data_IF_956769084858
#
_entry.id   IF_956769084858
#
_cell.length_a   1.000
_cell.length_b   1.000
_cell.length_c   1.000
_cell.angle_alpha   90.00
_cell.angle_beta   90.00
_cell.angle_gamma   90.00
#
_symmetry.space_group_name_H-M   'P 1'
#
loop_
_entity.id
_entity.type
_entity.pdbx_description
1 polymer ?
#
# COMPACT_ATOMS: atom_id res chain seq x y z
N UNK A 1 -15.33 -33.68 -26.21
CA UNK A 1 -16.19 -33.45 -26.57
C UNK A 1 -15.90 -31.72 -26.79
N UNK A 2 -15.23 -31.10 -27.48
CA UNK A 2 -15.09 -29.87 -27.78
C UNK A 2 -16.26 -28.99 -27.73
N UNK A 3 -16.89 -27.85 -27.31
CA UNK A 3 -17.91 -27.09 -27.40
C UNK A 3 -16.58 -25.50 -28.27
N UNK A 4 -16.61 -25.78 -29.53
CA UNK A 4 -15.71 -24.51 -30.39
C UNK A 4 -16.70 -23.38 -29.77
N UNK A 5 -16.87 -22.65 -28.70
CA UNK A 5 -17.20 -21.03 -28.99
C UNK A 5 -17.06 -20.56 -30.11
N UNK A 6 -18.32 -20.15 -30.82
CA UNK A 6 -18.66 -19.49 -31.98
C UNK A 6 -17.92 -18.08 -31.38
N UNK A 7 -17.07 -17.48 -31.99
CA UNK A 7 -16.81 -16.15 -31.77
C UNK A 7 -17.67 -15.43 -32.10
N UNK A 8 -18.46 -15.03 -31.30
CA UNK A 8 -19.65 -13.69 -31.26
C UNK A 8 -19.04 -12.42 -31.84
N UNK A 9 -19.17 -11.86 -33.51
CA UNK A 9 -19.02 -11.15 -34.17
C UNK A 9 -19.29 -9.63 -33.10
N UNK A 10 -18.57 -8.90 -33.15
CA UNK A 10 -18.86 -7.27 -32.43
C UNK A 10 -20.39 -6.59 -33.51
N UNK A 11 -20.77 -5.78 -32.60
CA UNK A 11 -21.62 -4.76 -33.62
C UNK A 11 -20.93 -4.12 -34.31
N UNK A 12 -21.33 -3.81 -35.68
CA UNK A 12 -20.61 -3.30 -36.44
C UNK A 12 -19.97 -1.43 -36.11
N UNK A 13 -20.91 -0.98 -35.37
CA UNK A 13 -20.67 0.61 -35.16
C UNK A 13 -19.41 0.22 -33.59
N UNK A 14 -19.42 -0.78 -32.76
CA UNK A 14 -18.17 -1.14 -31.83
C UNK A 14 -17.33 -1.46 -32.92
N UNK A 15 -17.37 -2.62 -33.65
CA UNK A 15 -16.00 -2.91 -34.64
C UNK A 15 -15.31 -2.09 -34.94
N UNK A 16 -16.19 -0.94 -35.74
CA UNK A 16 -15.51 0.21 -36.72
C UNK A 16 -14.63 1.38 -35.29
N UNK A 17 -15.18 1.66 -34.23
CA UNK A 17 -14.86 2.62 -33.01
C UNK A 17 -13.45 1.50 -32.88
N UNK A 18 -13.60 0.11 -32.43
CA UNK A 18 -12.01 -0.58 -32.33
C UNK A 18 -11.26 -0.75 -33.38
N UNK A 19 -10.93 -0.70 -34.52
CA UNK A 19 -10.85 -0.59 -35.66
C UNK A 19 -10.25 0.85 -35.97
N UNK A 20 -10.64 1.76 -35.23
CA UNK A 20 -10.40 3.23 -35.24
C UNK A 20 -9.14 3.28 -34.73
N UNK A 21 -9.55 2.99 -33.35
CA UNK A 21 -8.37 3.16 -32.12
C UNK A 21 -6.96 2.03 -32.56
N UNK A 22 -7.44 1.13 -32.93
CA UNK A 22 -6.58 0.08 -33.60
C UNK A 22 -5.61 0.71 -34.73
N UNK A 23 -6.26 1.55 -35.45
CA UNK A 23 -5.84 2.45 -36.97
C UNK A 23 -4.59 3.21 -36.24
N UNK A 24 -5.18 4.36 -35.74
CA UNK A 24 -4.81 5.42 -35.18
C UNK A 24 -3.60 5.30 -34.00
N UNK A 25 -3.57 3.89 -33.14
CA UNK A 25 -2.33 3.71 -32.70
C UNK A 25 -1.05 3.39 -33.60
N UNK A 26 -1.22 2.01 -34.30
CA UNK A 26 -0.21 1.82 -35.23
C UNK A 26 0.40 3.12 -36.26
N UNK A 27 -0.68 4.28 -36.52
CA UNK A 27 -0.20 5.23 -37.17
C UNK A 27 0.48 6.25 -36.21
N UNK A 28 0.46 6.13 -35.05
CA UNK A 28 1.09 6.73 -34.00
C UNK A 28 0.00 8.55 -33.76
N UNK A 29 -1.11 8.56 -34.31
CA UNK A 29 -1.78 9.55 -34.78
C UNK A 29 -2.73 10.08 -32.85
N UNK A 30 -2.57 10.33 -32.29
CA UNK A 30 -2.96 10.61 -30.76
C UNK A 30 -4.31 11.72 -31.45
N UNK A 31 -4.62 12.43 -32.17
CA UNK A 31 -5.82 12.86 -32.40
C UNK A 31 -6.68 11.73 -32.60
N UNK A 32 -6.51 11.73 -33.86
CA UNK A 32 -7.41 10.38 -34.24
C UNK A 32 -7.80 9.23 -33.20
N UNK A 33 -6.79 8.38 -32.26
CA UNK A 33 -6.52 7.78 -31.23
C UNK A 33 -8.03 8.62 -30.01
N UNK A 34 -7.39 9.61 -29.50
CA UNK A 34 -8.28 10.34 -28.43
C UNK A 34 -10.15 10.86 -29.12
N UNK A 35 -10.26 11.18 -30.59
CA UNK A 35 -11.38 10.63 -30.94
C UNK A 35 -11.77 9.94 -31.17
N UNK A 36 -11.63 8.45 -31.24
CA UNK A 36 -12.09 7.37 -31.38
C UNK A 36 -12.07 6.62 -29.75
N UNK A 37 -11.23 7.19 -29.02
CA UNK A 37 -11.64 6.84 -27.97
C UNK A 37 -12.95 7.40 -27.01
N UNK A 38 -12.67 8.44 -27.32
CA UNK A 38 -14.03 9.40 -27.13
C UNK A 38 -15.51 8.75 -27.60
N UNK A 39 -15.15 7.99 -28.76
CA UNK A 39 -16.41 7.22 -29.72
C UNK A 39 -16.49 6.03 -28.80
N UNK A 40 -15.74 5.57 -28.05
CA UNK A 40 -15.89 4.20 -27.62
C UNK A 40 -16.52 5.10 -26.03
N UNK A 41 -15.98 5.60 -25.49
CA UNK A 41 -16.71 6.27 -23.92
C UNK A 41 -17.94 6.39 -24.40
N UNK A 42 -18.40 6.80 -25.24
CA UNK A 42 -19.62 7.73 -25.47
C UNK A 42 -20.79 6.00 -25.50
N UNK A 43 -20.72 4.98 -26.25
CA UNK A 43 -20.89 4.06 -26.73
C UNK A 43 -20.86 2.79 -25.24
N UNK A 44 -20.22 2.66 -24.47
CA UNK A 44 -19.95 1.84 -23.28
C UNK A 44 -20.93 1.59 -22.41
N UNK A 45 -22.19 2.43 -22.58
CA UNK A 45 -23.46 2.48 -21.48
C UNK A 45 -23.92 1.43 -22.97
N UNK A 46 -24.38 1.40 -24.09
CA UNK A 46 -25.24 0.43 -25.28
C UNK A 46 -24.37 -1.03 -25.35
N UNK A 47 -23.37 -1.12 -25.02
CA UNK A 47 -22.86 -2.57 -24.96
C UNK A 47 -22.85 -3.22 -24.81
N UNK A 48 -23.45 -4.34 -25.17
CA UNK A 48 -23.41 -6.16 -23.31
C UNK A 48 -21.79 -6.47 -23.14
N UNK A 49 -21.98 -6.74 -22.39
CA UNK A 49 -20.42 -8.00 -21.33
C UNK A 49 -20.01 -8.15 -22.53
N UNK A 50 -20.50 -8.74 -23.37
CA UNK A 50 -20.01 -9.93 -24.27
C UNK A 50 -19.16 -9.02 -25.62
N UNK A 51 -19.82 -7.62 -25.47
CA UNK A 51 -19.11 -7.12 -27.02
C UNK A 51 -17.86 -6.47 -26.47
N UNK A 52 -18.18 -6.04 -25.11
CA UNK A 52 -17.01 -5.34 -23.91
C UNK A 52 -15.94 -6.14 -24.56
N UNK A 53 -15.61 -7.54 -24.12
CA UNK A 53 -15.14 -8.61 -23.84
C UNK A 53 -14.14 -9.03 -24.87
N UNK A 54 -15.40 -8.87 -26.34
CA UNK A 54 -14.38 -8.99 -27.47
C UNK A 54 -13.76 -7.77 -28.12
N UNK A 55 -14.16 -6.70 -27.60
CA UNK A 55 -13.14 -5.66 -27.74
C UNK A 55 -12.14 -5.36 -27.19
N UNK A 56 -11.72 -6.08 -26.15
CA UNK A 56 -10.98 -6.19 -25.31
C UNK A 56 -10.04 -7.04 -25.45
N UNK A 57 -10.70 -8.35 -26.47
CA UNK A 57 -9.83 -9.49 -27.16
C UNK A 57 -9.00 -8.80 -28.18
N UNK A 58 -9.97 -7.51 -29.30
CA UNK A 58 -9.13 -7.16 -30.06
C UNK A 58 -8.34 -6.19 -29.67
N UNK A 59 -8.30 -5.66 -29.04
CA UNK A 59 -7.89 -4.46 -28.25
C UNK A 59 -6.33 -4.99 -27.33
N UNK A 60 -6.21 -6.09 -27.12
CA UNK A 60 -5.11 -6.87 -26.67
C UNK A 60 -3.91 -6.54 -27.80
N UNK A 61 -3.62 -7.25 -28.38
CA UNK A 61 -2.34 -6.98 -29.42
C UNK A 61 -1.93 -5.87 -29.45
N UNK A 62 -2.94 -4.43 -30.05
CA UNK A 62 -2.89 -3.26 -30.14
C UNK A 62 -2.12 -2.25 -28.82
N UNK A 63 -2.26 -3.11 -27.78
CA UNK A 63 -1.55 -2.33 -26.47
C UNK A 63 -0.01 -3.05 -26.33
N UNK A 64 0.01 -3.95 -26.89
CA UNK A 64 1.58 -4.59 -26.78
C UNK A 64 2.34 -3.85 -27.95
N UNK A 65 1.78 -3.63 -28.68
CA UNK A 65 2.65 -2.43 -30.11
C UNK A 65 2.34 -1.33 -30.07
N UNK A 66 1.58 -0.87 -29.18
CA UNK A 66 1.62 0.56 -29.05
C UNK A 66 2.58 1.15 -28.75
N UNK A 67 2.77 2.95 -29.19
CA UNK A 67 4.08 3.29 -28.72
C UNK A 67 3.35 4.05 -27.78
N UNK A 68 5.20 4.09 -27.10
CA UNK A 68 4.38 4.22 -25.64
C UNK A 68 3.74 5.40 -24.91
N UNK A 69 3.57 6.64 -25.90
CA UNK A 69 2.82 7.81 -25.52
C UNK A 69 1.15 7.45 -25.75
N UNK A 70 0.75 6.62 -26.77
CA UNK A 70 -0.34 5.53 -26.43
C UNK A 70 -0.94 4.65 -26.38
N UNK A 71 0.16 4.13 -25.63
CA UNK A 71 -0.08 2.56 -24.86
C UNK A 71 -0.04 2.97 -22.97
N UNK A 72 -0.12 4.04 -22.90
CA UNK A 72 -0.75 4.14 -21.12
C UNK A 72 -2.26 4.80 -21.60
N UNK A 73 -2.91 5.62 -22.35
CA UNK A 73 -4.33 5.90 -22.34
C UNK A 73 -4.72 4.45 -22.83
N UNK A 74 -4.28 3.52 -24.29
CA UNK A 74 -4.88 2.49 -24.23
C UNK A 74 -5.24 1.59 -22.75
N UNK A 75 -4.28 1.79 -22.44
CA UNK A 75 -4.20 0.28 -20.92
C UNK A 75 -5.38 1.20 -19.81
N UNK A 76 -5.53 2.48 -19.78
CA UNK A 76 -6.69 2.82 -19.24
C UNK A 76 -8.67 2.73 -19.75
N UNK A 77 -8.51 2.87 -21.43
CA UNK A 77 -9.47 2.43 -21.78
C UNK A 77 -9.98 0.77 -21.80
N UNK A 78 -9.24 0.11 -21.56
CA UNK A 78 -8.71 -1.32 -21.36
C UNK A 78 -9.25 -1.69 -20.37
N UNK A 79 -8.72 -0.79 -19.41
CA UNK A 79 -9.23 -1.18 -17.83
C UNK A 79 -10.89 -0.78 -17.35
N UNK A 80 -11.11 0.12 -18.17
CA UNK A 80 -12.76 0.68 -17.84
C UNK A 80 -13.70 -0.13 -18.99
N UNK A 81 -13.29 -1.02 -20.15
CA UNK A 81 -13.52 -2.06 -20.83
C UNK A 81 -13.89 -2.88 -20.22
N UNK A 82 -12.76 -3.42 -19.26
CA UNK A 82 -13.10 -4.61 -18.37
C UNK A 82 -14.06 -4.56 -17.37
N UNK A 83 -13.59 -3.72 -16.67
CA UNK A 83 -14.68 -3.33 -15.70
C UNK A 83 -14.56 -4.12 -14.59
N UNK A 84 -15.50 -4.07 -13.91
CA UNK A 84 -15.36 -5.37 -12.44
C UNK A 84 -16.01 -6.62 -12.61
N UNK A 85 -16.31 -6.62 -13.95
CA UNK A 85 -17.71 -8.36 -13.76
C UNK A 85 -16.82 -8.43 -15.62
N UNK A 86 -16.02 -8.09 -16.32
CA UNK A 86 -15.12 -8.10 -17.26
C UNK A 86 -13.93 -9.22 -17.72
N UNK A 87 -13.45 -9.38 -18.70
CA UNK A 87 -12.11 -10.61 -18.19
C UNK A 87 -11.05 -10.19 -18.80
N UNK A 88 -9.98 -9.91 -18.10
CA UNK A 88 -8.54 -9.25 -17.91
C UNK A 88 -7.58 -10.23 -18.37
N UNK A 89 -7.75 -11.26 -18.44
CA UNK A 89 -6.56 -12.23 -19.19
C UNK A 89 -6.33 -11.73 -20.81
N UNK A 90 -7.00 -11.51 -21.08
CA UNK A 90 -5.98 -11.36 -22.42
C UNK A 90 -5.09 -10.03 -22.42
N UNK A 91 -4.98 -9.26 -21.51
CA UNK A 91 -4.66 -7.64 -21.32
C UNK A 91 -3.13 -7.92 -20.16
N UNK A 92 -3.59 -8.72 -19.17
CA UNK A 92 -3.00 -8.86 -17.84
C UNK A 92 -1.39 -8.72 -17.71
N UNK A 93 -0.73 -9.64 -18.51
CA UNK A 93 0.58 -10.00 -19.02
C UNK A 93 1.32 -8.59 -19.28
N UNK A 94 0.57 -7.93 -20.07
CA UNK A 94 1.08 -6.33 -20.91
C UNK A 94 0.64 -5.12 -19.82
N UNK A 95 0.15 -5.42 -19.30
CA UNK A 95 -0.57 -4.10 -18.22
C UNK A 95 0.65 -4.37 -17.47
N UNK A 96 0.56 -5.59 -16.43
CA UNK A 96 1.67 -5.58 -15.28
C UNK A 96 3.48 -5.62 -15.68
N UNK A 97 3.58 -6.49 -16.98
CA UNK A 97 4.96 -6.06 -17.82
C UNK A 97 5.29 -4.52 -17.63
N UNK A 98 4.72 -3.93 -18.56
CA UNK A 98 4.70 -1.85 -18.18
C UNK A 98 4.24 -1.66 -17.15
N UNK A 99 3.82 -1.57 -16.17
CA UNK A 99 3.62 -1.00 -15.03
C UNK A 99 4.90 -1.96 -14.55
N UNK A 100 5.38 -2.38 -14.33
CA UNK A 100 6.76 -2.95 -13.44
C UNK A 100 8.19 -2.19 -14.58
N UNK A 101 8.20 -1.60 -16.06
CA UNK A 101 9.17 -1.13 -16.42
C UNK A 101 8.58 0.49 -16.24
N UNK A 102 7.35 0.71 -16.10
CA UNK A 102 7.26 2.21 -15.32
C UNK A 102 7.71 2.60 -14.02
N UNK A 103 7.50 2.10 -12.92
CA UNK A 103 7.58 2.06 -11.63
C UNK A 103 9.38 2.23 -11.80
N UNK A 104 10.22 0.99 -12.46
CA UNK A 104 11.75 1.05 -12.24
C UNK A 104 12.51 1.73 -12.95
N UNK A 105 11.64 2.41 -14.46
CA UNK A 105 12.09 3.27 -15.09
C UNK A 105 12.12 5.02 -14.80
N UNK A 106 10.66 4.58 -13.51
CA UNK A 106 11.15 6.10 -13.13
C UNK A 106 11.82 6.34 -12.01
N UNK A 107 12.26 5.21 -11.19
CA UNK A 107 13.63 5.41 -10.22
C UNK A 107 14.93 6.13 -11.06
N UNK A 108 15.12 5.37 -12.07
CA UNK A 108 16.29 5.41 -12.58
C UNK A 108 16.13 6.73 -13.12
N UNK A 109 15.21 7.50 -13.81
CA UNK A 109 14.69 9.05 -14.23
C UNK A 109 14.76 10.09 -13.20
N UNK A 110 14.24 9.51 -11.99
CA UNK A 110 14.56 10.46 -10.72
C UNK A 110 16.34 10.75 -10.40
N UNK A 111 16.97 9.65 -10.53
CA UNK A 111 18.56 9.18 -9.95
C UNK A 111 19.19 9.98 -11.27
N UNK A 112 18.74 9.94 -12.63
CA UNK A 112 20.13 10.24 -13.31
C UNK A 112 19.60 11.85 -14.17
N UNK A 113 18.57 12.02 -13.22
CA UNK A 113 17.52 13.53 -13.87
C UNK A 113 18.29 14.55 -12.55
N UNK A 114 18.55 14.36 -11.41
CA UNK A 114 18.87 15.17 -10.63
C UNK A 114 20.51 15.11 -10.87
N UNK A 115 21.53 14.56 -10.91
CA UNK A 115 22.93 13.99 -11.28
C UNK A 115 22.99 15.01 -12.55
N UNK A 116 22.19 14.37 -13.66
CA UNK A 116 22.81 15.23 -15.15
C UNK A 116 21.98 15.71 -15.34
N UNK A 117 21.19 16.63 -14.92
CA UNK A 117 20.22 17.61 -15.51
C UNK A 117 20.22 18.53 -14.22
N UNK A 118 19.78 18.47 -13.18
CA UNK A 118 19.50 18.84 -11.98
C UNK A 118 18.23 18.79 -11.30
N UNK A 119 17.21 19.49 -10.58
CA UNK A 119 16.20 19.15 -9.62
C UNK A 119 15.38 18.68 -11.02
N UNK A 120 14.60 17.73 -10.08
CA UNK A 120 13.62 16.46 -10.86
C UNK A 120 12.18 17.45 -11.06
N UNK A 121 11.64 17.28 -12.52
CA UNK A 121 10.56 18.27 -12.65
C UNK A 121 9.56 17.42 -12.12
N UNK A 122 8.15 18.25 -11.33
CA UNK A 122 7.19 17.70 -10.96
C UNK A 122 6.60 17.07 -12.61
N UNK A 123 5.60 16.19 -12.67
CA UNK A 123 5.56 14.96 -13.48
C UNK A 123 4.35 15.50 -14.36
N UNK A 124 3.66 16.35 -14.23
CA UNK A 124 2.66 17.05 -14.69
C UNK A 124 3.87 18.30 -15.37
N UNK A 125 4.66 19.08 -15.12
CA UNK A 125 5.38 19.86 -15.38
C UNK A 125 6.40 19.28 -16.69
N UNK A 126 6.36 18.24 -16.36
CA UNK A 126 7.63 17.45 -17.62
C UNK A 126 7.24 17.25 -19.35
N UNK A 127 7.56 17.96 -20.14
CA UNK A 127 7.11 18.07 -21.31
C UNK A 127 8.43 18.08 -22.31
N UNK A 128 8.51 18.04 -23.68
CA UNK A 128 9.03 18.16 -24.43
C UNK A 128 10.43 18.27 -24.29
N UNK A 129 10.53 19.64 -23.27
CA UNK A 129 11.51 19.89 -23.64
C UNK A 129 12.83 19.51 -22.39
N UNK A 130 12.08 19.08 -20.97
CA UNK A 130 12.87 18.30 -20.08
C UNK A 130 12.98 16.63 -20.78
N UNK A 131 12.18 16.58 -21.62
CA UNK A 131 12.54 14.88 -21.95
C UNK A 131 13.55 15.44 -23.01
N UNK A 132 14.02 16.47 -23.99
CA UNK A 132 15.14 16.28 -24.95
C UNK A 132 16.37 16.77 -23.64
N UNK A 133 15.96 17.19 -22.95
CA UNK A 133 16.87 17.76 -21.92
C UNK A 133 17.85 16.71 -21.40
N UNK A 134 16.81 16.06 -20.81
CA UNK A 134 17.19 14.18 -20.42
C UNK A 134 17.91 13.69 -21.35
N UNK A 135 17.18 13.05 -22.10
CA UNK A 135 17.70 12.32 -23.59
C UNK A 135 19.01 12.75 -23.56
N UNK A 136 19.55 13.87 -24.58
CA UNK A 136 20.76 14.46 -24.67
C UNK A 136 21.58 14.11 -23.43
N UNK A 137 21.45 14.55 -22.20
CA UNK A 137 22.63 14.52 -21.28
C UNK A 137 22.56 12.36 -20.90
N UNK A 138 21.59 11.74 -20.50
CA UNK A 138 22.15 10.74 -20.45
C UNK A 138 22.09 9.79 -21.74
N UNK A 139 22.10 10.20 -22.97
CA UNK A 139 22.64 8.95 -23.96
C UNK A 139 24.00 8.75 -24.12
N UNK A 140 24.79 9.28 -23.11
CA UNK A 140 26.52 8.69 -22.99
C UNK A 140 26.31 7.61 -21.79
N UNK A 141 25.39 7.27 -20.92
CA UNK A 141 24.95 7.12 -19.51
C UNK A 141 24.50 5.69 -19.90
N UNK A 142 23.08 5.49 -20.14
CA UNK A 142 22.17 4.34 -20.48
C UNK A 142 21.51 4.38 -22.04
N UNK A 143 21.29 3.02 -22.43
CA UNK A 143 20.95 2.74 -23.49
C UNK A 143 19.72 3.21 -24.32
N UNK A 144 18.70 3.18 -23.73
CA UNK A 144 17.84 4.09 -23.92
C UNK A 144 17.06 5.32 -22.87
N UNK A 145 17.37 6.34 -22.84
CA UNK A 145 17.06 7.76 -21.87
C UNK A 145 15.77 7.74 -22.67
N UNK A 146 15.28 7.83 -23.90
CA UNK A 146 13.75 7.89 -23.43
C UNK A 146 13.41 7.32 -23.28
N UNK A 147 13.25 5.68 -23.08
CA UNK A 147 12.06 4.50 -22.19
C UNK A 147 12.21 5.22 -21.24
N UNK A 148 13.43 5.97 -20.45
CA UNK A 148 13.65 5.88 -19.12
C UNK A 148 12.35 7.42 -19.00
N UNK A 149 12.59 8.13 -19.68
CA UNK A 149 11.98 9.95 -19.26
C UNK A 149 10.37 9.37 -19.75
N UNK A 150 10.21 8.20 -20.68
CA UNK A 150 8.83 8.16 -20.67
C UNK A 150 7.92 7.32 -19.50
N UNK A 151 8.93 6.32 -18.99
CA UNK A 151 8.78 5.66 -17.62
C UNK A 151 8.30 6.79 -16.90
N UNK A 152 8.35 8.11 -16.20
CA UNK A 152 8.66 9.08 -15.57
C UNK A 152 6.97 9.63 -15.72
N UNK A 153 7.32 10.04 -17.42
CA UNK A 153 5.93 10.86 -17.29
C UNK A 153 4.75 10.25 -17.70
N UNK A 154 5.05 8.82 -18.10
CA UNK A 154 3.67 7.34 -18.17
C UNK A 154 3.18 6.46 -17.07
N UNK A 155 4.14 6.42 -15.83
CA UNK A 155 4.00 6.02 -14.87
C UNK A 155 2.48 5.66 -14.25
N UNK A 156 2.00 6.41 -13.79
CA UNK A 156 0.76 6.99 -13.53
C UNK A 156 -0.48 5.98 -14.56
N UNK A 157 -0.52 5.97 -15.66
CA UNK A 157 -1.07 5.39 -17.23
C UNK A 157 -1.01 4.24 -16.74
N UNK A 158 0.39 3.37 -16.54
CA UNK A 158 0.22 1.86 -16.32
C UNK A 158 -0.06 1.54 -14.76
N UNK A 159 0.25 2.02 -13.97
CA UNK A 159 -0.28 1.54 -12.39
C UNK A 159 -1.53 1.91 -12.76
N UNK A 160 -1.85 2.74 -12.49
CA UNK A 160 -3.79 3.05 -12.70
C UNK A 160 -4.76 1.84 -13.04
N UNK A 161 -4.68 1.23 -14.20
CA UNK A 161 -4.94 -0.19 -14.77
C UNK A 161 -4.90 -0.85 -13.82
N UNK A 162 -3.77 -1.59 -13.45
CA UNK A 162 -3.50 -2.33 -12.51
C UNK A 162 -4.15 -2.56 -11.04
N UNK A 163 -3.45 -1.14 -10.76
CA UNK A 163 -4.57 -1.00 -9.64
C UNK A 163 -5.56 -1.15 -9.45
N UNK A 164 -6.67 -0.54 -10.48
CA UNK A 164 -8.41 -0.57 -10.58
C UNK A 164 -8.83 -2.19 -10.90
N UNK A 165 -7.98 -2.89 -11.67
CA UNK A 165 -8.50 -4.65 -11.50
C UNK A 165 -7.97 -5.36 -10.66
N UNK A 166 -6.61 -4.85 -10.11
CA UNK A 166 -6.19 -5.34 -9.03
C UNK A 166 -7.04 -5.70 -7.64
N UNK A 167 -8.46 -4.38 -8.02
CA UNK A 167 -9.73 -4.83 -6.28
C UNK A 167 -10.32 -5.78 -6.44
N UNK A 168 -10.35 -6.70 -7.73
CA UNK A 168 -10.79 -8.12 -7.86
C UNK A 168 -9.58 -9.08 -7.40
N UNK A 169 -10.42 -9.84 -6.96
CA UNK A 169 -10.01 -10.97 -6.68
C UNK A 169 -9.41 -12.41 -7.15
N UNK A 170 -10.05 -12.18 -8.37
CA UNK A 170 -9.61 -12.90 -9.64
C UNK A 170 -8.24 -12.52 -10.17
N UNK A 171 -8.59 -11.21 -10.31
CA UNK A 171 -7.29 -10.68 -10.80
C UNK A 171 -6.47 -10.96 -9.94
N UNK A 172 -6.09 -10.25 -8.72
CA UNK A 172 -5.25 -10.30 -7.82
C UNK A 172 -4.47 -11.32 -7.67
N UNK A 173 -4.96 -12.79 -8.14
CA UNK A 173 -4.40 -14.26 -7.88
C UNK A 173 -3.92 -14.61 -9.13
N UNK A 174 -4.46 -13.92 -10.10
CA UNK A 174 -4.12 -13.91 -11.42
C UNK A 174 -2.50 -13.02 -11.97
N UNK A 175 -2.40 -12.41 -10.78
CA UNK A 175 -0.88 -11.28 -11.39
C UNK A 175 0.04 -12.16 -11.62
N UNK A 176 0.39 -11.87 -12.87
CA UNK A 176 1.45 -12.00 -13.65
C UNK A 176 2.64 -11.55 -12.54
N UNK A 177 3.80 -12.20 -12.25
CA UNK A 177 5.32 -11.64 -12.25
C UNK A 177 5.02 -10.48 -11.39
N UNK A 178 4.07 -10.76 -10.13
CA UNK A 178 3.22 -10.27 -8.55
C UNK A 178 5.05 -9.67 -7.82
N UNK A 179 5.63 -11.01 -7.65
CA UNK A 179 7.16 -10.54 -6.98
C UNK A 179 7.50 -9.58 -7.32
N UNK A 180 7.69 -9.34 -8.97
CA UNK A 180 8.61 -8.18 -9.60
C UNK A 180 7.82 -7.18 -9.59
N UNK A 181 6.32 -6.72 -9.64
CA UNK A 181 5.90 -5.70 -8.99
C UNK A 181 5.48 -5.11 -7.97
N UNK A 182 5.86 -6.22 -7.01
CA UNK A 182 6.06 -5.69 -5.70
C UNK A 182 7.28 -5.26 -5.54
N UNK A 183 8.14 -5.83 -5.68
CA UNK A 183 9.45 -5.05 -5.50
C UNK A 183 9.46 -3.70 -6.26
N UNK A 184 9.13 -3.34 -7.27
CA UNK A 184 9.55 -2.44 -8.08
C UNK A 184 8.38 -1.37 -7.77
N UNK A 185 7.12 -1.33 -7.35
CA UNK A 185 6.16 -0.69 -5.98
C UNK A 185 7.10 -0.34 -5.17
N UNK A 186 7.51 -1.10 -4.19
CA UNK A 186 7.68 -0.58 -2.89
C UNK A 186 9.06 0.40 -3.18
N UNK A 187 10.11 -0.27 -3.94
CA UNK A 187 11.24 0.74 -3.94
C UNK A 187 11.20 1.80 -5.05
N UNK A 188 9.92 1.83 -5.53
CA UNK A 188 9.71 3.42 -5.62
C UNK A 188 8.66 4.31 -4.90
N UNK A 189 8.26 3.84 -4.29
CA UNK A 189 7.35 4.33 -2.95
C UNK A 189 8.83 4.65 -2.20
N UNK A 190 9.58 3.81 -2.15
CA UNK A 190 10.86 4.85 -1.13
C UNK A 190 11.68 5.01 -1.32
N UNK A 191 11.90 5.31 -2.50
CA UNK A 191 12.49 6.17 -3.18
C UNK A 191 12.20 7.75 -3.25
N UNK A 192 10.62 7.71 -3.48
CA UNK A 192 10.05 8.60 -4.14
C UNK A 192 8.30 8.47 -3.43
N UNK A 193 8.18 9.24 -2.21
CA UNK A 193 6.82 8.76 -1.53
C UNK A 193 5.36 9.30 -2.17
N UNK A 194 4.34 8.58 -1.78
CA UNK A 194 3.42 9.32 -2.80
C UNK A 194 3.56 8.53 -4.09
N UNK A 195 4.03 7.75 -4.80
CA UNK A 195 4.36 7.34 -5.88
C UNK A 195 3.43 6.05 -6.24
N UNK A 196 3.16 5.14 -5.79
CA UNK A 196 2.56 4.15 -5.87
C UNK A 196 1.59 3.20 -4.48
N UNK A 197 1.72 4.58 -3.45
CA UNK A 197 1.71 4.07 -2.08
C UNK A 197 0.17 2.92 -2.00
N UNK A 198 -0.76 3.46 -3.21
CA UNK A 198 -2.11 2.41 -3.24
C UNK A 198 -1.54 1.09 -3.86
N UNK A 199 -1.05 1.16 -4.85
CA UNK A 199 -0.27 -0.51 -5.26
C UNK A 199 0.24 -1.30 -4.22
N UNK A 200 1.20 -1.04 -3.45
CA UNK A 200 2.02 -1.38 -2.39
C UNK A 200 0.95 -1.62 -1.82
N UNK A 201 0.04 -1.63 -1.04
CA UNK A 201 -1.21 -1.74 -0.11
C UNK A 201 -2.15 -2.62 -1.18
N UNK A 202 -2.43 -2.94 -2.03
CA UNK A 202 -3.24 -3.45 -2.91
C UNK A 202 -2.40 -5.21 -2.76
N UNK A 203 -1.15 -4.84 -3.13
CA UNK A 203 -0.73 -6.27 -3.59
C UNK A 203 -0.01 -6.46 -2.28
N UNK A 204 -0.28 -6.21 -0.88
CA UNK A 204 -0.38 -6.77 0.38
C UNK A 204 -1.31 -7.80 0.72
N UNK A 205 -2.43 -7.33 -0.02
CA UNK A 205 -4.10 -7.79 0.62
C UNK A 205 -4.22 -9.39 0.14
N UNK A 206 -4.24 -10.06 1.18
CA UNK A 206 -4.40 -11.56 1.16
C UNK A 206 -5.95 -12.15 0.77
N UNK A 207 -5.96 -12.58 0.18
CA UNK A 207 -7.08 -13.64 -0.39
C UNK A 207 -6.97 -15.17 0.07
N UNK A 208 -8.13 -15.33 0.67
CA UNK A 208 -8.66 -17.00 1.11
C UNK A 208 -7.65 -17.12 2.30
N UNK A 209 -7.14 -16.19 3.13
CA UNK A 209 -6.06 -16.57 4.03
C UNK A 209 -6.48 -17.13 5.23
N UNK A 210 -6.68 -18.37 5.39
CA UNK A 210 -6.52 -18.52 6.87
C UNK A 210 -6.11 -18.55 8.21
N UNK A 211 -7.18 -18.12 9.64
CA UNK A 211 -6.51 -17.33 10.86
C UNK A 211 -7.46 -18.52 11.18
N UNK A 212 -6.84 -18.04 13.12
CA UNK A 212 -7.52 -18.68 14.21
C UNK A 212 -8.01 -17.23 15.08
N UNK A 213 -9.10 -17.24 15.23
CA UNK A 213 -9.73 -16.42 16.20
C UNK A 213 -10.14 -16.10 17.46
N UNK A 214 -9.32 -15.83 18.10
CA UNK A 214 -9.95 -16.62 20.14
C UNK A 214 -10.74 -15.21 20.81
N UNK A 215 -11.48 -15.54 20.90
CA UNK A 215 -12.60 -14.70 22.10
C UNK A 215 -12.17 -14.98 23.55
N UNK A 216 -11.19 -14.22 23.95
CA UNK A 216 -10.65 -14.22 25.71
C UNK A 216 -11.74 -14.26 26.77
N UNK A 217 -12.93 -13.55 26.87
CA UNK A 217 -13.49 -13.08 27.64
C UNK A 217 -14.43 -14.71 27.94
N UNK A 218 -14.30 -15.24 26.92
CA UNK A 218 -15.69 -16.77 26.54
C UNK A 218 -14.99 -17.87 26.50
N UNK A 219 -13.70 -17.72 26.07
CA UNK A 219 -12.28 -18.59 26.13
C UNK A 219 -12.73 -19.75 24.47
N UNK A 220 -13.46 -19.05 23.82
CA UNK A 220 -13.70 -19.49 22.54
C UNK A 220 -12.92 -19.36 21.31
N UNK A 221 -12.77 -20.34 20.58
CA UNK A 221 -11.69 -20.00 19.56
C UNK A 221 -12.58 -20.37 18.03
N UNK A 222 -12.10 -19.99 17.18
CA UNK A 222 -12.99 -19.85 15.72
C UNK A 222 -11.42 -20.07 14.73
N UNK A 223 -12.02 -20.97 13.70
CA UNK A 223 -11.19 -20.78 12.17
C UNK A 223 -11.96 -20.11 11.28
N UNK A 224 -11.20 -18.68 10.83
CA UNK A 224 -11.73 -17.55 10.38
C UNK A 224 -10.59 -18.01 8.84
N UNK A 225 -11.61 -17.79 7.89
CA UNK A 225 -10.79 -17.31 6.40
C UNK A 225 -10.99 -16.00 5.95
N UNK A 226 -10.08 -15.17 5.67
CA UNK A 226 -10.24 -13.73 5.11
C UNK A 226 -9.95 -14.10 3.47
N UNK A 227 -10.49 -13.08 2.86
CA UNK A 227 -10.24 -12.25 1.57
C UNK A 227 -10.43 -10.80 1.23
N UNK A 228 -9.48 -10.04 0.70
CA UNK A 228 -9.93 -8.93 0.34
C UNK A 228 -10.33 -7.79 1.33
N UNK A 229 -9.76 -8.13 1.98
CA UNK A 229 -8.88 -7.27 3.37
C UNK A 229 -8.28 -6.39 3.86
N UNK A 230 -8.44 -5.28 3.55
CA UNK A 230 -7.38 -4.24 3.02
C UNK A 230 -6.55 -3.38 4.34
N UNK A 231 -6.93 -3.71 5.16
CA UNK A 231 -6.36 -2.94 6.80
C UNK A 231 -7.29 -3.11 7.90
N UNK A 232 -6.50 -3.28 9.17
CA UNK A 232 -7.36 -4.12 10.32
C UNK A 232 -8.41 -2.74 10.46
N UNK A 233 -8.56 -1.54 10.10
CA UNK A 233 -9.78 -0.81 10.08
C UNK A 233 -11.34 -1.63 9.48
N UNK A 234 -10.98 -2.33 8.65
CA UNK A 234 -11.97 -3.05 7.89
C UNK A 234 -12.27 -4.40 8.54
N UNK A 235 -10.99 -5.04 9.19
CA UNK A 235 -10.52 -6.01 9.62
C UNK A 235 -11.31 -6.30 10.57
N UNK A 236 -11.37 -5.35 11.98
CA UNK A 236 -12.10 -5.29 13.00
C UNK A 236 -13.99 -5.05 12.88
N UNK A 237 -14.29 -4.32 12.35
CA UNK A 237 -15.08 -4.57 11.81
C UNK A 237 -16.04 -5.66 11.12
N UNK A 238 -15.68 -6.24 9.96
CA UNK A 238 -15.64 -7.94 9.83
C UNK A 238 -15.51 -8.99 10.88
N UNK A 239 -14.56 -8.81 11.51
CA UNK A 239 -14.53 -10.07 12.67
C UNK A 239 -15.87 -9.40 13.81
N UNK A 240 -15.87 -8.42 14.10
CA UNK A 240 -17.35 -7.76 14.93
C UNK A 240 -18.39 -8.65 14.27
N UNK A 241 -18.97 -8.50 12.83
CA UNK A 241 -19.90 -8.63 12.04
C UNK A 241 -19.96 -10.45 12.69
N UNK A 242 -18.84 -10.87 12.19
CA UNK A 242 -19.13 -12.76 11.73
C UNK A 242 -18.69 -13.19 13.14
N UNK A 243 -18.14 -13.00 14.29
CA UNK A 243 -17.71 -13.40 15.37
C UNK A 243 -18.70 -13.52 16.39
N UNK A 244 -19.45 -11.94 16.51
CA UNK A 244 -20.55 -11.69 17.67
C UNK A 244 -21.48 -12.48 17.57
N UNK A 245 -22.21 -12.77 16.54
CA UNK A 245 -23.49 -13.71 16.79
C UNK A 245 -23.16 -15.36 16.96
N UNK A 246 -22.01 -16.09 16.98
CA UNK A 246 -21.45 -17.00 17.08
C UNK A 246 -20.93 -17.15 18.73
N UNK A 247 -20.79 -16.28 19.30
CA UNK A 247 -20.89 -16.11 20.69
C UNK A 247 -21.58 -16.87 21.80
N UNK A 248 -20.98 -17.64 22.58
CA UNK A 248 -21.82 -18.44 23.38
C UNK A 248 -22.19 -17.07 24.37
N UNK A 249 -23.74 -17.63 24.70
CA UNK A 249 -24.70 -16.34 25.74
C UNK A 249 -24.90 -17.48 26.62
N UNK A 250 -25.30 -16.55 27.72
CA UNK A 250 -26.02 -17.36 28.55
C UNK A 250 -27.53 -17.33 28.57
N UNK A 251 -28.88 -18.33 28.74
CA UNK A 251 -29.90 -18.39 28.64
C UNK A 251 -30.48 -18.23 29.82
N UNK A 252 -31.57 -16.89 30.12
CA UNK A 252 -31.81 -16.68 31.07
C UNK A 252 -33.52 -16.54 31.22
N UNK A 253 -34.21 -16.76 32.43
CA UNK A 253 -35.26 -16.42 32.69
C UNK A 253 -36.40 -17.85 32.22
N UNK A 254 -37.78 -17.75 32.29
CA UNK A 254 -38.36 -19.03 32.41
C UNK A 254 -38.86 -19.33 30.43
N UNK A 255 -38.53 -17.91 29.67
CA UNK A 255 -38.78 -18.44 28.25
C UNK A 255 -36.69 -19.01 27.66
N UNK A 256 -36.01 -18.81 28.60
CA UNK A 256 -34.84 -19.39 28.04
C UNK A 256 -34.63 -18.17 26.40
N UNK A 257 -34.22 -16.73 27.47
CA UNK A 257 -34.19 -15.82 26.32
C UNK A 257 -32.18 -16.05 26.40
N UNK A 258 -32.04 -15.53 25.05
CA UNK A 258 -30.42 -15.08 24.96
C UNK A 258 -29.88 -13.81 25.97
N UNK A 259 -29.27 -13.95 26.79
CA UNK A 259 -28.84 -13.23 27.77
C UNK A 259 -27.29 -12.15 26.93
N UNK A 260 -27.85 -11.32 25.68
CA UNK A 260 -26.62 -10.46 25.65
C UNK A 260 -25.74 -9.63 26.16
N UNK A 261 -26.50 -9.11 27.63
CA UNK A 261 -25.83 -7.75 28.10
C UNK A 261 -24.59 -7.90 28.67
N UNK A 262 -23.51 -8.82 28.69
CA UNK A 262 -22.13 -8.97 28.34
C UNK A 262 -21.30 -9.45 27.25
N UNK A 263 -22.26 -9.25 26.21
CA UNK A 263 -21.49 -9.48 24.68
C UNK A 263 -21.18 -7.62 24.15
N UNK A 264 -20.43 -7.40 23.46
CA UNK A 264 -20.36 -6.24 22.68
C UNK A 264 -21.21 -6.38 21.62
N UNK A 265 -21.96 -5.10 21.46
CA UNK A 265 -23.10 -4.80 20.25
C UNK A 265 -22.52 -5.59 18.89
N UNK A 266 -23.24 -6.04 18.31
CA UNK A 266 -22.51 -6.24 16.75
C UNK A 266 -22.33 -5.10 15.59
N UNK A 267 -22.04 -4.96 14.85
CA UNK A 267 -21.66 -3.89 14.25
C UNK A 267 -23.06 -3.85 13.07
N UNK A 268 -23.38 -2.44 12.97
CA UNK A 268 -25.05 -2.85 12.22
C UNK A 268 -24.80 -2.63 10.75
N UNK A 269 -26.02 -3.48 10.07
CA UNK A 269 -25.91 -3.61 8.20
C UNK A 269 -25.21 -3.24 7.77
N UNK A 270 -24.96 -1.53 8.09
CA UNK A 270 -24.73 -0.44 7.24
C UNK A 270 -23.20 -0.25 7.02
N UNK A 271 -22.40 -0.48 8.66
CA UNK A 271 -21.31 -1.07 8.87
C UNK A 271 -20.61 -2.09 8.13
N UNK A 272 -21.28 -3.40 8.44
CA UNK A 272 -20.82 -4.48 7.56
C UNK A 272 -21.13 -4.47 6.40
N UNK A 273 -22.02 -3.66 5.17
CA UNK A 273 -21.91 -3.02 3.90
C UNK A 273 -20.68 -2.69 3.99
N UNK A 274 -20.35 -1.11 4.32
CA UNK A 274 -19.07 -0.62 4.19
C UNK A 274 -17.84 -1.47 4.24
N UNK A 275 -17.90 -2.32 5.01
CA UNK A 275 -16.38 -3.08 5.00
C UNK A 275 -16.25 -4.07 4.17
N UNK A 276 -18.03 -4.94 3.90
CA UNK A 276 -17.46 -5.82 3.13
C UNK A 276 -17.57 -5.74 1.12
N UNK A 277 -17.95 -4.20 1.03
CA UNK A 277 -17.91 -3.77 -0.48
C UNK A 277 -19.60 -3.93 -0.55
N UNK A 278 -20.01 -4.10 -0.28
CA UNK A 278 -21.96 -4.28 -0.96
C UNK A 278 -22.91 -3.15 -0.37
N UNK A 279 -21.76 -2.12 -0.13
CA UNK A 279 -22.44 -1.06 0.71
C UNK A 279 -21.92 0.54 0.43
N UNK A 280 -22.12 1.76 1.18
CA UNK A 280 -21.76 3.14 0.90
C UNK A 280 -19.78 2.93 1.89
N UNK A 281 -19.34 3.87 1.27
CA UNK A 281 -17.53 3.43 1.57
C UNK A 281 -17.93 4.29 3.30
N UNK A 282 -18.73 5.37 3.58
CA UNK A 282 -18.94 5.55 4.90
C UNK A 282 -20.40 5.66 5.28
N UNK A 283 -20.72 4.92 5.86
CA UNK A 283 -22.60 4.82 6.70
C UNK A 283 -22.93 5.90 7.45
N UNK A 284 -23.61 6.18 7.17
CA UNK A 284 -24.39 7.19 8.07
C UNK A 284 -23.86 6.92 10.00
N UNK A 285 -23.27 7.72 10.51
CA UNK A 285 -22.66 7.93 12.04
C UNK A 285 -21.77 6.72 11.96
N UNK A 286 -20.96 6.76 11.06
CA UNK A 286 -19.36 6.27 10.82
C UNK A 286 -19.38 4.14 11.82
N UNK A 287 -18.03 3.81 12.17
CA UNK A 287 -18.00 2.80 12.32
C UNK A 287 -17.56 2.70 13.48
N UNK A 288 -17.96 1.77 14.19
CA UNK A 288 -16.99 1.78 15.56
C UNK A 288 -16.31 0.10 16.03
N UNK A 289 -15.51 0.27 17.00
CA UNK A 289 -14.41 -0.82 17.17
C UNK A 289 -15.31 -1.73 18.42
N UNK A 290 -15.53 -2.98 18.25
CA UNK A 290 -16.11 -3.81 19.19
C UNK A 290 -14.81 -4.31 20.53
N UNK A 291 -14.04 -4.78 19.61
CA UNK A 291 -12.81 -5.87 20.25
C UNK A 291 -11.33 -4.75 20.27
N UNK A 292 -10.74 -4.88 20.98
CA UNK A 292 -9.77 -4.94 21.09
C UNK A 292 -8.56 -6.27 20.32
N UNK A 293 -8.09 -5.98 19.17
CA UNK A 293 -7.34 -6.68 18.52
C UNK A 293 -5.83 -6.94 19.03
N UNK A 294 -5.21 -8.24 19.57
CA UNK A 294 -4.26 -8.67 19.71
C UNK A 294 -3.72 -9.33 19.22
N UNK A 295 -2.58 -9.63 18.67
CA UNK A 295 -1.59 -10.94 18.22
C UNK A 295 -1.93 -12.53 19.43
N UNK A 296 -1.11 -13.27 18.56
CA UNK A 296 -0.79 -14.44 19.54
C UNK A 296 0.46 -14.26 20.48
N UNK A 297 1.32 -13.25 20.16
CA UNK A 297 2.19 -12.84 20.85
C UNK A 297 2.30 -11.85 22.19
N UNK A 298 0.76 -11.09 21.82
CA UNK A 298 0.41 -9.82 23.04
C UNK A 298 0.34 -8.67 22.48
N UNK A 299 0.78 -8.24 21.06
CA UNK A 299 0.98 -7.33 20.99
C UNK A 299 -0.10 -6.97 20.59
N UNK A 300 -0.27 -5.27 20.04
CA UNK A 300 -1.47 -4.66 19.69
C UNK A 300 -1.82 -4.77 18.01
N UNK A 301 -3.18 -5.11 17.57
CA UNK A 301 -2.90 -5.31 15.92
C UNK A 301 -3.48 -3.89 15.81
N UNK A 302 -2.70 -2.60 15.61
CA UNK A 302 -3.08 -1.35 15.41
C UNK A 302 -3.92 -1.45 13.85
N UNK A 303 -5.28 -0.21 13.86
CA UNK A 303 -5.87 -0.22 12.63
C UNK A 303 -5.49 0.14 11.64
N UNK A 304 -4.51 0.79 11.70
CA UNK A 304 -3.20 1.70 10.64
C UNK A 304 -2.54 0.43 9.83
N UNK A 305 -2.20 -0.66 10.80
CA UNK A 305 -1.48 -1.48 9.94
C UNK A 305 -2.61 -2.35 9.32
N UNK A 306 -1.86 -3.71 8.93
CA UNK A 306 -2.43 -4.59 7.88
C UNK A 306 -2.44 -6.02 8.17
N UNK A 307 -3.57 -6.71 7.74
CA UNK A 307 -3.61 -8.43 7.80
C UNK A 307 -2.22 -8.89 7.80
N UNK A 308 -1.78 -8.81 6.87
CA UNK A 308 -0.36 -9.69 6.19
C UNK A 308 1.18 -9.10 7.42
N UNK A 309 0.84 -8.11 8.08
CA UNK A 309 1.49 -7.44 9.38
C UNK A 309 1.26 -8.88 10.31
N UNK A 310 0.49 -9.50 10.67
CA UNK A 310 -0.23 -9.99 11.54
C UNK A 310 0.98 -11.22 11.90
N UNK A 311 1.91 -11.56 13.16
CA UNK A 311 3.07 -13.02 13.12
C UNK A 311 2.09 -13.97 13.36
N UNK A 312 3.01 -14.71 12.28
CA UNK A 312 2.63 -16.20 12.25
C UNK A 312 3.06 -16.62 13.51
N UNK A 313 1.73 -17.78 14.37
CA UNK A 313 2.03 -18.69 14.97
C UNK A 313 1.94 -20.13 14.67
N UNK A 314 2.79 -20.80 14.67
CA UNK A 314 2.67 -22.13 13.97
C UNK A 314 2.63 -22.31 12.72
N UNK A 315 2.75 -20.98 12.09
CA UNK A 315 2.32 -21.11 10.07
C UNK A 315 1.03 -20.56 10.25
N UNK A 316 0.44 -19.73 10.71
CA UNK A 316 -1.16 -19.38 11.07
C UNK A 316 -1.15 -18.00 11.76
N UNK A 317 -1.80 -17.21 11.20
CA UNK A 317 -2.19 -15.79 12.15
C UNK A 317 -3.44 -16.01 12.93
N UNK A 318 -3.03 -15.18 14.14
CA UNK A 318 -3.94 -15.83 15.33
C UNK A 318 -3.92 -13.99 15.91
N UNK A 319 -5.16 -14.45 15.89
CA UNK A 319 -5.95 -13.34 16.40
C UNK A 319 -6.54 -12.74 17.86
N UNK A 320 -6.50 -12.40 19.17
CA UNK A 320 -7.25 -12.25 20.04
C UNK A 320 -8.16 -11.41 20.45
N UNK A 321 -9.07 -11.93 20.59
CA UNK A 321 -10.31 -10.72 20.65
C UNK A 321 -10.51 -10.50 22.18
N UNK A 322 -10.18 -9.29 22.82
CA UNK A 322 -10.05 -8.18 24.29
C UNK A 322 -11.06 -7.61 24.06
N UNK A 323 -11.91 -7.35 25.47
CA UNK A 323 -12.65 -6.12 25.57
C UNK A 323 -12.46 -4.88 25.08
N UNK A 324 -12.82 -3.89 24.77
CA UNK A 324 -12.48 -2.79 23.96
C UNK A 324 -11.34 -1.61 25.15
N UNK A 325 -10.68 -1.30 25.20
CA UNK A 325 -10.19 -0.47 26.51
C UNK A 325 -10.88 0.74 26.52
N UNK A 326 -10.82 1.33 25.45
CA UNK A 326 -12.23 2.70 25.19
C UNK A 326 -12.25 2.78 23.89
N UNK A 327 -13.69 3.58 23.59
CA UNK A 327 -14.51 3.87 22.50
C UNK A 327 -13.22 4.24 21.26
N UNK A 328 -13.80 3.64 19.96
CA UNK A 328 -12.92 4.18 18.70
C UNK A 328 -14.04 3.61 17.54
N UNK A 329 -14.02 4.22 16.97
CA UNK A 329 -14.59 4.95 15.38
C UNK A 329 -13.65 5.04 14.73
N UNK A 330 -14.48 5.10 13.27
CA UNK A 330 -13.82 5.92 11.80
C UNK A 330 -14.97 5.87 10.75
N UNK A 331 -14.59 6.64 9.84
CA UNK A 331 -16.08 7.59 8.84
C UNK A 331 -15.86 6.45 7.84
N UNK A 332 -14.59 5.47 7.52
CA UNK A 332 -14.95 4.41 6.00
C UNK A 332 -14.51 3.02 6.13
N UNK A 333 -15.30 2.57 5.90
CA UNK A 333 -15.33 0.66 6.01
C UNK A 333 -14.12 0.40 5.35
N UNK A 334 -13.86 0.88 4.51
CA UNK A 334 -12.49 -0.11 3.64
C UNK A 334 -11.78 1.39 2.99
N UNK A 335 -10.70 0.94 2.53
CA UNK A 335 -9.10 2.08 1.87
C UNK A 335 -10.07 1.71 0.50
N UNK A 336 -9.99 0.68 0.00
CA UNK A 336 -10.49 0.44 -1.59
C UNK A 336 -11.63 0.48 -1.75
N UNK A 337 -12.55 1.66 -2.82
CA UNK A 337 -14.06 1.51 -3.00
C UNK A 337 -14.40 0.14 -3.43
N UNK A 338 -13.62 -0.46 -4.45
CA UNK A 338 -14.12 -1.32 -5.10
C UNK A 338 -13.85 -3.07 -4.37
N UNK A 339 -13.50 -2.40 -3.65
CA UNK A 339 -12.91 -4.26 -2.80
C UNK A 339 -13.88 -4.86 -2.12
N UNK A 340 -13.90 -5.89 -2.87
CA UNK A 340 -15.13 -6.76 -2.08
C UNK A 340 -14.03 -7.43 -1.28
N UNK A 341 -14.21 -7.88 0.51
CA UNK A 341 -14.28 -8.55 1.23
C UNK A 341 -15.04 -9.53 1.81
N UNK A 342 -14.51 -10.67 2.29
CA UNK A 342 -15.35 -11.61 2.97
C UNK A 342 -14.46 -12.24 4.02
N UNK A 343 -15.46 -12.82 5.20
CA UNK A 343 -14.79 -13.43 6.31
C UNK A 343 -15.77 -14.48 6.44
N UNK A 344 -15.06 -15.82 6.53
CA UNK A 344 -16.22 -17.26 6.82
C UNK A 344 -15.66 -17.68 8.42
N UNK A 345 -16.28 -18.28 9.47
CA UNK A 345 -15.96 -17.94 10.38
C UNK A 345 -16.65 -19.39 10.63
N UNK A 346 -16.18 -20.46 11.88
CA UNK A 346 -16.98 -21.76 12.28
C UNK A 346 -16.28 -21.35 13.98
N UNK A 347 -17.11 -22.16 14.50
CA UNK A 347 -16.30 -22.04 15.64
C UNK A 347 -15.50 -23.68 15.70
N UNK A 348 -14.35 -23.55 16.57
CA UNK A 348 -13.49 -24.27 17.13
C UNK A 348 -13.89 -25.85 18.14
N UNK A 349 -13.67 -26.53 18.14
CA UNK A 349 -13.56 -27.80 19.54
C UNK A 349 -13.33 -27.08 20.41
N UNK A 350 -13.86 -27.27 21.94
CA UNK A 350 -13.30 -26.93 23.19
C UNK A 350 -11.91 -26.79 23.63
N UNK A 351 -11.38 -28.68 22.87
CA UNK A 351 -10.21 -28.83 23.50
C UNK A 351 -9.03 -27.85 22.56
N UNK A 352 -9.33 -27.58 21.37
CA UNK A 352 -8.59 -27.18 20.44
C UNK A 352 -8.66 -25.42 20.93
N UNK A 353 -9.70 -25.05 21.19
CA UNK A 353 -9.95 -23.46 21.53
C UNK A 353 -8.77 -23.68 23.28
N UNK A 354 -8.97 -24.10 23.67
CA UNK A 354 -7.95 -24.49 25.06
C UNK A 354 -6.42 -24.19 24.98
N UNK A 355 -6.12 -25.49 23.98
CA UNK A 355 -4.79 -25.45 23.16
C UNK A 355 -4.19 -23.88 22.33
N UNK A 356 -5.30 -23.58 21.69
CA UNK A 356 -4.48 -22.11 21.44
C UNK A 356 -5.04 -21.01 22.44
N UNK A 357 -5.50 -20.96 23.60
CA UNK A 357 -5.62 -20.58 24.33
C UNK A 357 -3.85 -20.47 25.46
N UNK A 358 -3.59 -21.60 25.62
CA UNK A 358 -2.91 -21.99 26.24
C UNK A 358 -1.26 -21.48 25.43
N UNK A 359 -1.38 -21.01 24.26
CA UNK A 359 -0.28 -21.10 23.45
C UNK A 359 0.02 -19.46 23.21
N UNK A 360 -0.97 -18.69 23.50
CA UNK A 360 -0.78 -17.11 23.89
C UNK A 360 -0.94 -16.58 24.81
N UNK A 361 0.08 -15.34 24.58
CA UNK A 361 1.10 -14.28 25.63
C UNK A 361 -0.48 -13.35 25.73
N UNK A 362 -0.98 -12.89 26.99
CA UNK A 362 -1.72 -11.54 27.58
C UNK A 362 -1.30 -10.34 26.81
N UNK A 363 -2.43 -9.86 26.54
CA UNK A 363 -2.09 -8.51 26.00
C UNK A 363 -1.21 -7.67 26.48
N UNK A 364 -0.53 -6.67 25.72
CA UNK A 364 0.48 -5.80 26.45
C UNK A 364 -0.65 -4.70 26.65
N UNK A 365 0.03 -4.06 28.28
CA UNK A 365 -0.77 -2.79 28.58
C UNK A 365 -1.08 -1.82 27.48
N UNK A 366 -1.99 -0.90 27.50
CA UNK A 366 -2.00 0.37 26.28
C UNK A 366 -0.99 0.81 26.49
N UNK A 367 -0.18 1.59 27.75
CA UNK A 367 0.95 2.61 27.58
C UNK A 367 2.35 1.44 27.20
N UNK A 368 2.34 0.21 27.44
CA UNK A 368 3.74 0.08 26.89
C UNK A 368 2.84 -0.74 24.77
N UNK A 369 2.04 -0.99 24.91
CA UNK A 369 1.32 -0.72 23.52
C UNK A 369 1.52 0.59 22.70
N UNK A 370 1.54 1.56 22.98
CA UNK A 370 1.22 3.09 22.50
C UNK A 370 2.79 2.86 21.99
N UNK A 371 4.34 3.08 23.62
CA UNK A 371 5.04 3.19 23.21
C UNK A 371 5.76 2.68 21.80
N UNK A 372 5.43 1.08 22.31
CA UNK A 372 5.58 -0.15 21.27
C UNK A 372 5.42 0.72 19.56
N UNK A 373 4.23 1.25 19.53
CA UNK A 373 3.46 1.85 18.19
C UNK A 373 4.10 3.29 17.71
N UNK A 374 4.54 3.93 18.84
CA UNK A 374 5.39 5.10 18.49
C UNK A 374 6.53 4.85 18.64
N UNK A 375 7.02 3.72 18.49
CA UNK A 375 8.35 2.87 18.14
C UNK A 375 8.47 2.39 16.67
N UNK A 376 7.27 2.38 16.25
CA UNK A 376 7.19 1.98 15.01
C UNK A 376 5.81 2.98 13.85
N UNK A 377 5.82 3.78 14.40
CA UNK A 377 5.19 5.25 13.57
C UNK A 377 6.33 5.79 13.71
N UNK A 378 6.85 6.14 12.69
CA UNK A 378 7.91 7.41 12.43
C UNK A 378 7.29 8.50 13.39
N UNK A 379 7.37 8.52 14.52
CA UNK A 379 7.26 9.93 15.08
C UNK A 379 7.48 10.58 14.66
N UNK A 380 6.52 12.20 14.63
CA UNK A 380 7.11 13.29 13.51
C UNK A 380 7.83 14.53 14.63
N UNK A 381 8.78 14.10 15.87
CA UNK A 381 9.58 14.39 16.55
C UNK A 381 11.40 14.08 16.09
N UNK A 382 11.66 13.12 15.22
CA UNK A 382 12.77 12.74 14.45
C UNK A 382 13.64 12.54 15.90
N UNK A 383 13.21 11.46 16.77
CA UNK A 383 13.68 11.43 17.90
C UNK A 383 14.21 10.13 18.29
N UNK A 384 15.85 10.14 18.44
CA UNK A 384 15.96 8.93 18.97
C UNK A 384 16.34 8.70 20.64
N UNK A 385 15.62 7.66 21.19
CA UNK A 385 15.84 6.89 22.10
C UNK A 385 17.49 6.67 22.72
N UNK A 386 17.95 7.70 23.74
CA UNK A 386 19.33 7.36 24.39
C UNK A 386 19.31 6.73 25.25
N UNK A 387 20.89 5.96 25.74
CA UNK A 387 21.08 5.70 26.84
C UNK A 387 20.98 6.04 28.37
N UNK A 388 20.71 5.46 29.01
CA UNK A 388 20.84 6.71 30.40
C UNK A 388 21.94 7.18 31.26
N UNK A 389 22.15 8.54 30.89
CA UNK A 389 23.70 9.12 30.70
C UNK A 389 23.97 9.63 29.64
N UNK A 390 23.32 9.91 28.18
CA UNK A 390 23.77 10.38 27.15
C UNK A 390 23.11 11.37 26.71
N UNK A 391 23.60 12.04 26.07
CA UNK A 391 22.58 12.72 25.73
C UNK A 391 23.12 13.29 23.87
N UNK A 392 22.06 14.16 23.10
CA UNK A 392 21.95 14.41 21.99
C UNK A 392 23.70 15.12 21.19
N UNK A 393 24.16 15.52 22.08
CA UNK A 393 25.34 16.03 21.75
C UNK A 393 26.57 15.05 21.67
N UNK A 394 26.28 14.36 22.76
CA UNK A 394 27.50 12.86 22.33
C UNK A 394 27.26 12.23 21.29
N UNK A 395 26.10 11.74 20.87
CA UNK A 395 25.65 11.54 19.33
C UNK A 395 25.97 12.31 18.10
N UNK A 396 25.69 13.36 18.21
CA UNK A 396 26.95 14.13 16.96
C UNK A 396 27.65 14.05 17.20
N UNK A 397 28.61 14.55 18.07
CA UNK A 397 29.99 14.56 18.66
C UNK A 397 30.59 13.16 17.84
N UNK A 398 29.99 12.37 18.63
CA UNK A 398 30.45 10.49 18.00
C UNK A 398 30.21 10.14 16.63
N UNK A 399 29.44 10.95 15.94
CA UNK A 399 29.23 10.63 14.38
C UNK A 399 30.32 11.53 13.73
N UNK A 400 30.44 12.86 13.95
CA UNK A 400 31.54 13.71 13.33
C UNK A 400 32.88 12.80 13.45
N UNK A 401 32.80 12.90 14.67
CA UNK A 401 34.39 12.22 15.17
C UNK A 401 34.59 10.61 14.07
N UNK A 402 33.77 9.73 14.15
CA UNK A 402 34.10 8.69 13.14
C UNK A 402 34.25 8.70 11.56
N UNK A 403 33.55 10.10 11.52
CA UNK A 403 33.19 10.43 9.77
C UNK A 403 34.88 11.26 9.40
N UNK A 404 34.93 11.94 10.71
CA UNK A 404 36.41 12.75 10.47
C UNK A 404 37.43 11.59 10.26
N UNK A 405 37.09 10.56 11.07
CA UNK A 405 38.42 9.05 10.71
C UNK A 405 38.21 8.39 9.20
N UNK A 406 37.07 9.16 8.42
CA UNK A 406 36.79 7.97 7.25
C UNK A 406 35.85 7.20 7.49
N UNK A 407 35.06 6.95 8.47
CA UNK A 407 34.37 5.81 8.71
C UNK A 407 32.88 6.34 7.86
N UNK A 408 32.15 6.08 7.43
CA UNK A 408 31.14 6.24 6.40
C UNK A 408 29.87 5.15 5.96
N UNK A 409 28.75 5.65 5.85
CA UNK A 409 27.81 4.97 4.95
C UNK A 409 27.12 3.55 6.34
N UNK A 410 27.09 2.60 5.62
CA UNK A 410 27.13 1.23 6.78
C UNK A 410 27.71 1.10 8.16
N UNK A 411 29.02 1.23 7.53
CA UNK A 411 30.02 1.44 8.88
C UNK A 411 29.82 2.17 9.71
N UNK A 412 29.17 3.66 9.48
CA UNK A 412 29.32 4.42 10.21
C UNK A 412 28.09 4.55 10.92
N UNK A 413 26.85 3.73 10.20
CA UNK A 413 25.69 3.46 11.05
C UNK A 413 26.12 2.20 12.01
N UNK A 414 27.07 1.19 11.19
CA UNK A 414 26.91 0.21 12.89
C UNK A 414 27.96 0.37 13.94
N UNK A 415 28.69 1.63 13.42
CA UNK A 415 29.94 1.91 14.60
C UNK A 415 28.36 3.00 15.85
N UNK A 416 27.62 3.75 15.42
CA UNK A 416 26.94 4.72 15.97
C UNK A 416 25.69 4.04 16.92
N UNK A 417 25.20 2.72 16.21
CA UNK A 417 24.10 1.52 16.65
C UNK A 417 25.26 0.99 18.02
N UNK A 418 26.42 0.42 17.13
CA UNK A 418 27.57 -0.31 18.51
C UNK A 418 27.24 0.40 19.79
N UNK A 419 27.70 2.05 19.18
CA UNK A 419 28.06 2.52 20.94
C UNK A 419 26.92 3.57 21.63
N UNK A 420 25.60 3.53 21.12
CA UNK A 420 24.64 4.33 21.68
C UNK A 420 23.84 3.09 21.94
N UNK A 421 23.66 1.75 21.48
CA UNK A 421 22.95 0.79 22.16
C UNK A 421 21.99 0.96 20.79
N UNK A 422 21.83 1.69 19.71
CA UNK A 422 20.41 1.77 18.94
C UNK A 422 20.44 0.51 17.65
N UNK A 423 18.55 0.88 17.56
CA UNK A 423 18.55 -0.07 16.58
C UNK A 423 19.19 0.64 14.97
N UNK A 424 19.25 -0.48 14.43
CA UNK A 424 20.05 -0.14 12.99
C UNK A 424 19.34 0.99 11.98
N UNK A 425 18.04 1.17 12.73
CA UNK A 425 17.14 2.07 11.67
C UNK A 425 17.58 3.38 12.52
N UNK A 426 17.34 3.52 13.84
CA UNK A 426 17.65 4.53 14.68
C UNK A 426 18.95 5.29 14.69
N UNK A 427 19.91 4.00 14.43
CA UNK A 427 21.36 4.58 14.11
C UNK A 427 21.07 5.07 12.58
N UNK A 428 20.38 4.59 11.37
CA UNK A 428 20.62 5.47 10.26
C UNK A 428 20.24 6.76 10.45
N UNK A 429 18.99 6.81 11.07
CA UNK A 429 18.02 7.95 11.60
C UNK A 429 19.33 9.28 11.85
N UNK A 430 19.72 8.35 12.98
CA UNK A 430 20.56 9.22 14.06
C UNK A 430 21.85 9.93 12.92
N UNK A 431 22.89 9.13 12.09
CA UNK A 431 23.76 9.53 11.10
C UNK A 431 23.02 10.74 9.73
N UNK A 432 21.51 10.60 9.52
CA UNK A 432 20.95 11.34 8.37
C UNK A 432 20.99 12.42 9.13
N UNK A 433 20.43 12.71 10.33
CA UNK A 433 20.13 13.71 11.22
C UNK A 433 21.10 14.57 11.26
N UNK A 434 22.26 14.00 11.58
CA UNK A 434 23.88 14.78 12.25
C UNK A 434 24.39 15.44 10.28
N UNK A 435 23.94 14.47 9.49
CA UNK A 435 24.55 15.20 8.39
C UNK A 435 23.56 16.29 7.40
N UNK A 436 22.24 15.77 7.90
CA UNK A 436 21.47 16.77 7.79
C UNK A 436 21.03 18.10 8.36
N UNK A 437 21.70 18.36 9.84
CA UNK A 437 21.96 19.48 10.11
C UNK A 437 23.00 20.33 9.76
N UNK A 438 24.22 19.67 9.42
CA UNK A 438 25.35 19.89 8.80
C UNK A 438 24.99 20.94 7.15
N UNK A 439 24.53 19.97 6.43
CA UNK A 439 23.71 21.02 5.00
C UNK A 439 22.98 21.78 5.32
N UNK A 440 22.04 21.41 6.05
CA UNK A 440 21.07 23.43 6.55
C UNK A 440 21.96 24.16 7.36
N UNK A 441 23.22 23.95 7.50
CA UNK A 441 23.95 25.06 8.25
C UNK A 441 24.62 25.77 7.08
N UNK A 442 25.31 24.91 6.41
CA UNK A 442 26.00 25.29 4.99
C UNK A 442 25.01 26.46 4.25
N UNK A 443 23.96 26.51 4.53
CA UNK A 443 23.02 26.86 3.70
C UNK A 443 23.31 28.38 4.35
N UNK A 444 23.57 28.95 5.59
CA UNK A 444 23.12 30.16 6.69
C UNK A 444 21.69 30.65 6.33
N UNK A 445 20.73 29.93 5.50
CA UNK A 445 19.50 30.67 5.44
C UNK A 445 18.34 29.89 7.13
N UNK A 446 18.65 30.67 7.51
CA UNK A 446 17.98 31.11 9.47
C UNK A 446 16.29 30.01 9.13
N UNK A 447 15.91 30.27 7.85
CA UNK A 447 14.49 29.52 7.73
C UNK A 447 14.63 28.02 7.67
N UNK A 448 16.04 27.39 7.41
CA UNK A 448 16.86 26.25 7.48
C UNK A 448 16.75 25.67 8.83
N UNK A 449 16.60 26.51 9.54
CA UNK A 449 17.07 25.95 11.08
C UNK A 449 15.89 25.06 11.83
N UNK A 450 16.67 23.79 11.63
CA UNK A 450 15.81 22.73 12.40
C UNK A 450 14.95 23.05 13.57
N UNK A 451 13.93 22.40 14.06
CA UNK A 451 13.53 22.99 15.54
C UNK A 451 13.68 21.58 16.29
N UNK A 452 14.30 22.70 17.33
CA UNK A 452 14.85 21.79 18.82
C UNK A 452 14.37 21.52 19.48
N UNK A 453 12.90 20.87 19.42
CA UNK A 453 11.82 20.06 20.30
C UNK A 453 11.57 18.78 19.05
N UNK A 454 11.56 18.92 17.34
CA UNK A 454 11.20 18.28 16.48
C UNK A 454 12.65 17.62 15.49
N UNK A 455 13.42 18.07 15.69
CA UNK A 455 14.51 17.60 15.34
C UNK A 455 15.98 17.56 15.69
N UNK A 456 15.94 17.35 17.37
CA UNK A 456 16.99 17.66 18.20
C UNK A 456 18.30 17.43 17.57
N UNK A 457 18.39 16.53 16.82
CA UNK A 457 19.74 16.18 16.70
C UNK A 457 20.42 16.50 15.46
N UNK A 458 19.15 16.85 14.21
CA UNK A 458 19.71 17.85 13.26
C UNK A 458 19.99 19.71 14.21
N UNK A 459 19.28 19.72 14.68
CA UNK A 459 19.31 20.90 15.76
C UNK A 459 20.74 21.31 16.15
N UNK A 460 21.60 20.60 16.85
CA UNK A 460 22.71 20.35 17.81
C UNK A 460 23.61 19.82 16.36
N UNK A 461 23.23 19.26 15.25
CA UNK A 461 24.77 19.09 15.06
C UNK A 461 24.61 20.93 13.69
N UNK A 462 23.54 21.22 13.47
CA UNK A 462 23.84 22.47 12.97
C UNK A 462 24.01 23.83 13.67
N UNK A 463 23.70 23.71 15.39
CA UNK A 463 23.85 24.59 16.09
C UNK A 463 25.74 24.62 15.93
N UNK A 464 26.39 23.39 15.92
CA UNK A 464 27.58 23.31 16.30
C UNK A 464 28.40 23.69 14.75
N UNK A 465 27.81 23.51 13.54
CA UNK A 465 28.31 23.60 12.24
C UNK A 465 28.35 24.99 12.41
N UNK A 466 27.51 25.87 12.98
CA UNK A 466 27.70 27.46 12.52
C UNK A 466 28.72 27.66 13.34
N UNK A 467 28.63 27.12 14.85
CA UNK A 467 29.93 27.45 15.72
C UNK A 467 31.38 27.26 15.31
N UNK A 468 31.67 26.19 14.35
CA UNK A 468 32.59 26.02 13.63
C UNK A 468 33.03 26.84 12.27
N UNK A 469 32.07 27.60 12.11
CA UNK A 469 32.31 28.73 10.98
C UNK A 469 32.17 29.61 11.69
N UNK A 470 32.10 29.90 12.56
CA UNK A 470 32.91 31.43 13.21
C UNK A 470 34.02 31.57 13.87
N UNK A 471 34.33 30.38 14.12
CA UNK A 471 35.89 30.13 14.85
C UNK A 471 37.15 29.99 13.60
#
# INVERSE_FOLDING_TARGET
MGLYARAVALPDALQTIVNDIAAAARGKDPEAFLAAGQRLADRFHEASRQDLDAAVTLLAPVLTDAPESLGGPLAQYLGSLIGMDGDATPVLDTLVEHACRALEGTRQFVALYDELVGPVPERAECGEREYEQFVAAAASRIDDPGAVARSWMYAESWVQPVLFLGQRADVRRALPQRERLTAAAIAAEDDLPGLAPWLVGLLRILDDEPLVVLHRPTGTAFRVTISGVSDNFQLHTLLGAHIIPLLPVARRGVLRRRDTSGLPAAPTPAMLAAADGSGDLAPAGGLTGQFNLVDGLGAWIWNEGRPDEIPLIDGVRVIVLDPPPYQRGWDSGRAYPLLCASVEATPLPNDEARMWLSRIKPAKPLDQATKASEALVWSDDMAVALPSGRDVADVVNYTLAASARGVSGLELETAVAGEFSLSAEDSALAVDRVFGGITRAATLNEANRPDPVKDPIAFESYRQALERSEA
#
